data_IF_686845156879
#
_entry.id   IF_686845156879
#
_cell.length_a   1.000
_cell.length_b   1.000
_cell.length_c   1.000
_cell.angle_alpha   90.00
_cell.angle_beta   90.00
_cell.angle_gamma   90.00
#
_symmetry.space_group_name_H-M   'P 1'
#
loop_
_entity.id
_entity.type
_entity.pdbx_description
1 polymer ?
#
# COMPACT_ATOMS: atom_id res chain seq x y z
N UNK A 1 -17.68 16.04 -52.38
CA UNK A 1 -16.39 15.40 -51.72
C UNK A 1 -16.91 14.46 -51.01
N UNK A 2 -17.67 13.30 -51.25
CA UNK A 2 -17.68 12.27 -50.00
C UNK A 2 -16.59 11.60 -50.13
N UNK A 3 -15.83 10.81 -49.10
CA UNK A 3 -14.97 10.03 -48.84
C UNK A 3 -15.97 9.06 -47.11
N UNK A 4 -15.75 7.90 -47.42
CA UNK A 4 -16.62 7.17 -45.77
C UNK A 4 -15.81 6.61 -45.05
N UNK A 5 -16.78 6.35 -43.98
CA UNK A 5 -16.97 5.68 -42.81
C UNK A 5 -15.74 4.31 -43.00
N UNK A 6 -15.03 4.36 -42.44
CA UNK A 6 -13.87 2.94 -41.99
C UNK A 6 -14.11 2.36 -40.22
N UNK A 7 -15.58 1.59 -40.25
CA UNK A 7 -15.63 1.11 -39.18
C UNK A 7 -14.17 -0.13 -38.80
N UNK A 8 -13.08 0.22 -37.68
CA UNK A 8 -12.31 -0.39 -37.09
C UNK A 8 -12.62 -1.27 -36.36
N UNK A 9 -12.94 -2.94 -35.97
CA UNK A 9 -13.22 -3.86 -35.70
C UNK A 9 -12.42 -3.93 -34.09
N UNK A 10 -13.68 -3.66 -32.85
CA UNK A 10 -13.60 -4.03 -31.75
C UNK A 10 -13.28 -5.70 -31.73
N UNK A 11 -12.81 -6.47 -32.00
CA UNK A 11 -11.99 -7.94 -31.91
C UNK A 11 -11.32 -8.01 -30.73
N UNK A 12 -10.42 -6.97 -30.17
CA UNK A 12 -9.82 -7.40 -29.07
C UNK A 12 -9.78 -7.70 -27.84
N UNK A 13 -11.21 -7.16 -27.09
CA UNK A 13 -11.53 -7.59 -25.74
C UNK A 13 -12.58 -8.49 -25.64
N UNK A 14 -13.24 -8.97 -26.36
CA UNK A 14 -14.12 -10.48 -26.10
C UNK A 14 -13.03 -11.41 -25.90
N UNK A 15 -12.18 -11.82 -26.98
CA UNK A 15 -11.29 -12.53 -26.80
C UNK A 15 -10.60 -12.76 -25.26
N UNK A 16 -9.64 -11.76 -24.68
CA UNK A 16 -9.10 -11.60 -23.59
C UNK A 16 -10.13 -11.91 -22.52
N UNK A 17 -11.50 -11.32 -22.55
CA UNK A 17 -12.49 -12.03 -21.68
C UNK A 17 -12.71 -13.22 -21.35
N UNK A 18 -12.98 -13.78 -22.69
CA UNK A 18 -13.24 -15.63 -22.57
C UNK A 18 -11.81 -16.37 -22.62
N UNK A 19 -10.90 -16.04 -22.09
CA UNK A 19 -9.61 -16.77 -22.14
C UNK A 19 -9.38 -16.49 -20.98
N UNK A 20 -9.89 -14.78 -19.94
CA UNK A 20 -9.63 -14.79 -18.90
C UNK A 20 -10.72 -15.50 -17.64
N UNK A 21 -11.32 -15.44 -18.61
CA UNK A 21 -13.23 -16.38 -17.89
C UNK A 21 -12.56 -18.00 -17.85
N UNK A 22 -12.05 -18.69 -19.28
CA UNK A 22 -11.35 -20.13 -19.29
C UNK A 22 -10.39 -20.42 -18.25
N UNK A 23 -9.68 -19.49 -17.75
CA UNK A 23 -8.64 -19.69 -16.72
C UNK A 23 -9.20 -19.30 -15.30
N UNK A 24 -10.09 -18.37 -15.19
CA UNK A 24 -10.39 -18.90 -13.89
C UNK A 24 -11.33 -20.21 -13.36
N UNK A 25 -12.13 -20.75 -14.10
CA UNK A 25 -12.83 -21.95 -14.84
C UNK A 25 -11.65 -23.27 -14.12
N UNK A 26 -10.88 -22.97 -14.84
CA UNK A 26 -9.43 -24.21 -14.44
C UNK A 26 -8.49 -23.93 -13.46
N UNK A 27 -8.56 -22.78 -12.89
CA UNK A 27 -8.97 -22.24 -11.29
C UNK A 27 -9.13 -23.05 -10.26
N UNK A 28 -10.54 -22.76 -10.77
CA UNK A 28 -11.46 -23.35 -9.99
C UNK A 28 -11.69 -24.67 -9.30
N UNK A 29 -11.80 -25.32 -10.69
CA UNK A 29 -11.80 -26.84 -10.84
C UNK A 29 -10.28 -27.30 -10.04
N UNK A 30 -8.94 -26.65 -10.60
CA UNK A 30 -7.94 -26.99 -10.27
C UNK A 30 -7.98 -27.56 -8.53
N UNK A 31 -8.62 -26.04 -7.75
CA UNK A 31 -9.07 -25.77 -6.58
C UNK A 31 -9.62 -26.79 -6.36
N UNK A 32 -10.65 -27.23 -6.91
CA UNK A 32 -11.90 -27.90 -6.24
C UNK A 32 -11.20 -29.32 -6.03
N UNK A 33 -10.44 -29.50 -7.05
CA UNK A 33 -9.34 -30.93 -7.01
C UNK A 33 -8.91 -31.16 -6.14
N UNK A 34 -8.28 -29.99 -5.75
CA UNK A 34 -7.03 -30.04 -4.54
C UNK A 34 -7.79 -30.55 -3.54
N UNK A 35 -8.89 -29.71 -3.08
CA UNK A 35 -9.67 -29.67 -2.09
C UNK A 35 -10.62 -31.06 -1.97
N UNK A 36 -10.98 -31.73 -3.19
CA UNK A 36 -11.42 -33.10 -3.25
C UNK A 36 -10.41 -34.36 -2.68
N UNK A 37 -9.03 -33.89 -3.28
CA UNK A 37 -7.75 -34.57 -3.06
C UNK A 37 -7.37 -34.57 -1.05
N UNK A 38 -7.65 -33.29 -0.82
CA UNK A 38 -7.33 -33.23 0.82
C UNK A 38 -8.95 -33.74 1.81
N UNK A 39 -10.03 -33.70 1.20
CA UNK A 39 -10.94 -34.27 2.21
C UNK A 39 -10.40 -36.14 1.61
N UNK A 40 -10.54 -36.39 0.71
CA UNK A 40 -10.35 -37.75 0.28
C UNK A 40 -9.53 -38.55 1.82
N UNK A 41 -8.47 -37.92 1.46
CA UNK A 41 -6.83 -37.91 2.08
C UNK A 41 -7.02 -37.70 3.67
N UNK A 42 -8.26 -37.05 4.34
CA UNK A 42 -8.72 -36.84 5.85
C UNK A 42 -9.79 -38.11 5.92
N UNK A 43 -10.19 -38.38 5.36
CA UNK A 43 -11.35 -39.63 4.99
C UNK A 43 -10.44 -41.04 4.99
N UNK A 44 -9.51 -41.02 4.47
CA UNK A 44 -8.80 -42.32 4.36
C UNK A 44 -7.68 -42.62 5.70
N UNK A 45 -7.41 -41.03 6.55
CA UNK A 45 -6.96 -41.04 7.68
C UNK A 45 -7.66 -41.72 8.46
N UNK A 46 -8.70 -41.11 8.97
CA UNK A 46 -10.22 -41.71 9.68
C UNK A 46 -10.77 -42.94 9.62
N UNK A 47 -10.62 -43.60 8.51
CA UNK A 47 -10.85 -45.02 8.26
C UNK A 47 -9.84 -45.80 8.70
N UNK A 48 -8.66 -45.30 8.50
CA UNK A 48 -7.63 -45.88 9.47
C UNK A 48 -7.76 -46.17 10.31
N UNK A 49 -8.12 -44.72 11.12
CA UNK A 49 -7.89 -44.69 12.60
C UNK A 49 -8.81 -45.65 13.22
N UNK A 50 -10.07 -45.70 12.69
CA UNK A 50 -11.45 -46.14 12.51
C UNK A 50 -10.45 -48.26 13.03
N UNK A 51 -9.52 -48.41 11.89
CA UNK A 51 -9.79 -50.07 11.73
C UNK A 51 -8.48 -50.05 12.78
N UNK A 52 -7.51 -49.39 13.29
CA UNK A 52 -6.30 -49.35 13.89
C UNK A 52 -7.12 -49.63 15.59
N UNK A 53 -8.42 -48.86 15.77
CA UNK A 53 -8.98 -49.33 17.12
C UNK A 53 -9.69 -50.04 17.29
N UNK A 54 -10.55 -50.72 15.66
CA UNK A 54 -11.08 -52.32 15.80
C UNK A 54 -10.18 -53.31 15.80
N UNK A 55 -8.77 -52.97 15.06
CA UNK A 55 -7.66 -54.00 15.71
C UNK A 55 -7.01 -54.00 17.23
N UNK A 56 -7.30 -52.97 17.78
CA UNK A 56 -6.98 -53.09 19.51
C UNK A 56 -7.90 -53.70 20.01
N UNK A 57 -9.14 -53.47 19.65
CA UNK A 57 -10.51 -53.96 20.36
C UNK A 57 -10.16 -55.44 20.19
N UNK A 58 -9.87 -55.75 18.75
CA UNK A 58 -10.42 -57.41 18.63
C UNK A 58 -9.13 -58.01 19.42
N UNK A 59 -7.81 -57.46 19.16
CA UNK A 59 -6.91 -57.94 20.55
C UNK A 59 -7.15 -58.27 21.82
N UNK A 60 -7.69 -57.02 22.10
CA UNK A 60 -8.04 -57.08 23.66
C UNK A 60 -9.09 -57.78 24.25
N UNK A 61 -10.15 -58.52 23.13
CA UNK A 61 -10.90 -59.49 23.29
C UNK A 61 -10.50 -60.80 22.89
N UNK A 62 -9.18 -61.03 22.34
CA UNK A 62 -8.85 -62.08 22.18
C UNK A 62 -7.79 -62.79 23.33
N UNK A 63 -6.88 -61.39 23.95
CA UNK A 63 -6.17 -61.91 24.98
C UNK A 63 -7.21 -61.89 26.23
N UNK A 64 -8.50 -61.39 26.37
CA UNK A 64 -9.16 -62.09 27.42
C UNK A 64 -10.10 -63.17 27.63
N UNK A 65 -10.02 -63.47 26.07
CA UNK A 65 -10.57 -65.09 25.88
C UNK A 65 -9.39 -66.07 26.29
N UNK A 66 -8.24 -65.55 25.87
CA UNK A 66 -6.66 -66.64 26.19
C UNK A 66 -7.00 -66.36 27.73
N UNK A 67 -7.01 -65.53 28.09
CA UNK A 67 -6.57 -65.66 29.62
C UNK A 67 -7.87 -65.80 30.38
N UNK A 68 -9.14 -66.08 30.02
CA UNK A 68 -10.27 -66.70 30.63
C UNK A 68 -10.03 -68.53 30.14
N UNK A 69 -10.00 -68.40 29.24
CA UNK A 69 -9.46 -70.34 28.74
C UNK A 69 -8.35 -70.69 29.26
N UNK A 70 -7.14 -69.88 30.06
CA UNK A 70 -6.13 -70.44 30.98
C UNK A 70 -6.79 -69.97 32.50
N UNK A 71 -7.45 -69.29 32.61
CA UNK A 71 -8.01 -69.27 34.16
C UNK A 71 -8.59 -70.74 34.39
N UNK A 72 -9.94 -71.41 33.25
CA UNK A 72 -10.44 -72.39 33.41
C UNK A 72 -9.50 -73.67 33.34
N UNK A 73 -8.09 -73.51 32.64
CA UNK A 73 -7.20 -74.99 32.91
C UNK A 73 -6.61 -74.36 33.99
N UNK A 74 -6.20 -73.48 35.07
CA UNK A 74 -5.70 -73.90 36.52
C UNK A 74 -6.59 -73.74 37.50
N UNK A 75 -8.21 -73.92 37.60
CA UNK A 75 -9.63 -74.91 38.67
C UNK A 75 -9.22 -75.92 38.19
N UNK A 76 -8.77 -76.96 37.65
CA UNK A 76 -8.43 -77.97 37.24
C UNK A 76 -7.12 -78.67 37.59
N UNK A 77 -6.90 -78.94 39.09
CA UNK A 77 -5.65 -79.85 39.38
C UNK A 77 -5.91 -81.33 39.71
N UNK A 78 -4.55 -82.10 38.76
CA UNK A 78 -5.01 -83.66 39.16
C UNK A 78 -5.78 -84.44 38.26
N UNK A 79 -4.90 -85.41 38.17
CA UNK A 79 -4.50 -86.35 36.43
C UNK A 79 -5.99 -87.70 36.09
N UNK A 80 -6.29 -87.41 34.76
CA UNK A 80 -6.71 -88.42 34.15
C UNK A 80 -5.76 -88.97 32.65
N UNK A 81 -5.56 -89.54 32.57
CA UNK A 81 -5.48 -90.36 31.19
C UNK A 81 -5.94 -89.84 29.94
N UNK A 82 -5.16 -89.42 29.26
CA UNK A 82 -5.43 -90.03 27.98
C UNK A 82 -7.37 -89.57 27.24
N UNK A 83 -7.35 -88.76 26.17
CA UNK A 83 -8.10 -89.46 24.36
C UNK A 83 -7.80 -88.28 23.60
N UNK A 84 -7.01 -88.57 22.24
CA UNK A 84 -6.75 -88.13 21.25
C UNK A 84 -7.96 -87.60 20.49
N UNK A 85 -7.93 -85.89 20.70
CA UNK A 85 -8.42 -85.36 19.51
C UNK A 85 -7.73 -85.47 17.70
N UNK A 86 -8.04 -85.54 16.81
CA UNK A 86 -7.46 -85.58 15.96
C UNK A 86 -7.85 -84.49 14.79
N UNK A 87 -6.93 -83.97 13.73
CA UNK A 87 -7.16 -82.92 12.82
C UNK A 87 -6.64 -81.59 13.07
N UNK A 88 -6.34 -80.82 12.07
CA UNK A 88 -5.13 -81.49 10.70
C UNK A 88 -4.39 -80.24 10.88
N UNK A 89 -2.76 -80.76 10.40
CA UNK A 89 -1.86 -80.05 9.95
C UNK A 89 -1.96 -78.96 8.99
N UNK A 90 -1.58 -77.85 8.82
CA UNK A 90 -0.89 -77.15 7.68
C UNK A 90 0.61 -77.29 7.82
N UNK A 91 1.44 -77.29 6.35
CA UNK A 91 2.66 -77.42 6.47
C UNK A 91 3.73 -77.07 6.06
N UNK A 92 4.84 -77.47 6.53
CA UNK A 92 6.45 -77.04 5.82
C UNK A 92 7.00 -75.95 5.92
N UNK A 93 7.97 -75.80 6.85
CA UNK A 93 9.02 -75.23 6.02
C UNK A 93 10.37 -76.52 6.48
N UNK A 94 11.02 -76.35 5.35
CA UNK A 94 12.59 -77.29 5.49
C UNK A 94 13.39 -76.77 6.22
N UNK A 95 14.27 -77.70 7.00
CA UNK A 95 15.56 -76.93 6.92
C UNK A 95 16.38 -78.63 7.22
N UNK A 96 17.28 -78.74 6.38
CA UNK A 96 17.88 -79.76 6.24
C UNK A 96 19.18 -79.98 7.68
N UNK A 97 19.14 -80.90 8.15
CA UNK A 97 20.55 -81.10 8.52
C UNK A 97 22.02 -81.59 7.59
N UNK A 98 23.01 -80.89 8.63
CA UNK A 98 24.42 -81.92 8.48
C UNK A 98 25.40 -81.45 9.24
N UNK A 99 25.18 -81.84 10.19
CA UNK A 99 26.20 -83.09 10.75
C UNK A 99 27.93 -82.63 10.47
N UNK A 100 28.53 -81.79 11.36
CA UNK A 100 29.77 -82.57 12.00
C UNK A 100 30.21 -82.22 13.41
N UNK A 101 29.79 -82.54 14.78
CA UNK A 101 31.24 -82.52 15.60
C UNK A 101 31.18 -83.92 16.18
N UNK A 102 31.98 -84.79 15.71
CA UNK A 102 32.37 -86.17 16.59
C UNK A 102 32.71 -85.05 17.91
N UNK A 103 32.27 -85.90 19.70
CA UNK A 103 32.73 -86.36 20.37
C UNK A 103 32.83 -87.20 20.76
N UNK A 104 33.52 -88.63 20.90
CA UNK A 104 33.89 -89.99 21.82
C UNK A 104 33.81 -89.38 22.89
N UNK A 105 33.07 -89.90 23.99
CA UNK A 105 33.23 -89.78 25.61
C UNK A 105 32.40 -91.26 26.02
N UNK A 106 33.28 -92.46 25.59
CA UNK A 106 32.89 -93.65 26.49
C UNK A 106 32.74 -93.13 27.99
N UNK A 107 31.81 -93.84 28.44
CA UNK A 107 31.63 -94.05 30.14
C UNK A 107 30.93 -94.90 30.25
N UNK A 108 31.45 -96.12 30.26
CA UNK A 108 30.70 -97.65 31.01
C UNK A 108 31.38 -97.68 32.44
N UNK A 109 30.42 -97.20 33.42
CA UNK A 109 30.53 -97.98 34.79
C UNK A 109 29.45 -97.18 35.52
N UNK A 110 28.31 -97.83 36.08
CA UNK A 110 28.18 -97.95 37.44
C UNK A 110 26.07 -98.64 37.44
N UNK A 111 25.84 -99.04 37.55
CA UNK A 111 24.55 -99.75 37.87
C UNK A 111 24.24 -100.08 39.17
N UNK A 112 23.66 -98.56 39.55
CA UNK A 112 22.29 -99.02 40.50
C UNK A 112 22.04 -97.58 41.30
N UNK A 113 23.20 -96.55 41.03
CA UNK A 113 23.01 -95.53 41.18
C UNK A 113 22.50 -94.15 40.22
N UNK A 114 22.75 -94.70 39.34
CA UNK A 114 22.04 -93.71 37.83
C UNK A 114 20.71 -93.42 37.70
N UNK A 115 20.01 -94.24 38.62
CA UNK A 115 18.61 -94.46 38.55
C UNK A 115 18.02 -93.07 39.48
N UNK A 116 18.70 -92.17 40.22
CA UNK A 116 18.47 -91.24 40.77
C UNK A 116 18.83 -90.31 40.43
N UNK A 117 20.04 -90.75 39.94
CA UNK A 117 21.06 -88.95 38.80
C UNK A 117 20.15 -88.91 38.24
N UNK A 118 19.75 -90.00 37.25
CA UNK A 118 18.98 -89.68 35.80
C UNK A 118 17.59 -89.03 36.50
N UNK A 119 16.70 -89.45 37.36
CA UNK A 119 16.05 -88.56 37.93
C UNK A 119 15.86 -87.48 38.30
N UNK A 120 17.00 -86.87 38.63
CA UNK A 120 17.55 -85.58 38.80
C UNK A 120 17.80 -84.94 37.53
N UNK A 121 18.60 -85.71 36.63
CA UNK A 121 18.67 -84.96 35.74
C UNK A 121 17.63 -84.66 34.82
N UNK A 122 16.28 -85.57 34.94
CA UNK A 122 15.45 -85.68 33.90
C UNK A 122 14.95 -84.53 34.60
N UNK A 123 14.74 -84.02 35.74
CA UNK A 123 13.86 -82.71 36.53
C UNK A 123 14.63 -81.68 36.61
N UNK A 124 16.35 -81.41 36.39
CA UNK A 124 16.41 -80.57 35.65
C UNK A 124 16.58 -79.95 34.36
N UNK A 125 16.72 -81.18 33.60
CA UNK A 125 16.06 -80.88 32.16
C UNK A 125 14.67 -80.25 31.96
N UNK A 126 14.02 -80.57 32.86
CA UNK A 126 12.53 -80.26 32.87
C UNK A 126 12.29 -78.83 33.91
N UNK A 127 13.08 -78.42 34.60
CA UNK A 127 13.11 -76.91 35.11
C UNK A 127 13.76 -76.41 33.93
N UNK A 128 15.07 -76.77 33.51
CA UNK A 128 15.70 -75.98 32.04
C UNK A 128 14.55 -75.47 30.64
N UNK A 129 13.77 -76.34 30.43
CA UNK A 129 12.45 -76.92 29.76
C UNK A 129 11.80 -75.23 29.43
N UNK A 130 11.09 -76.00 31.08
CA UNK A 130 10.05 -74.65 31.50
C UNK A 130 10.98 -73.11 31.83
N UNK A 131 12.21 -73.21 31.99
CA UNK A 131 12.88 -71.43 32.17
C UNK A 131 12.73 -71.37 30.42
N UNK A 132 13.47 -72.37 29.76
CA UNK A 132 13.08 -72.07 28.00
C UNK A 132 11.68 -71.45 27.38
N UNK A 133 10.58 -72.36 27.84
CA UNK A 133 9.30 -71.88 27.60
C UNK A 133 8.89 -70.67 28.03
N UNK A 134 9.33 -70.38 29.36
CA UNK A 134 8.91 -68.89 30.03
C UNK A 134 9.55 -67.58 29.19
N UNK A 135 11.21 -68.01 28.82
CA UNK A 135 11.72 -67.02 27.70
C UNK A 135 10.98 -66.90 26.67
N UNK A 136 10.75 -67.26 25.91
CA UNK A 136 10.19 -67.99 24.96
C UNK A 136 8.54 -67.08 24.81
N UNK A 137 8.20 -67.28 25.73
CA UNK A 137 6.83 -66.50 25.81
C UNK A 137 6.84 -65.37 26.42
N UNK A 138 7.77 -64.74 26.76
CA UNK A 138 8.19 -63.37 27.44
C UNK A 138 8.77 -62.84 26.25
N UNK A 139 9.05 -63.57 25.15
CA UNK A 139 10.03 -62.77 24.17
C UNK A 139 9.16 -62.95 23.11
N UNK A 140 8.31 -63.47 22.64
CA UNK A 140 6.87 -63.70 22.15
C UNK A 140 5.69 -62.80 22.69
N UNK A 141 5.51 -62.37 23.94
CA UNK A 141 4.74 -61.36 24.59
C UNK A 141 5.35 -59.92 24.08
N UNK A 142 7.10 -60.07 24.20
CA UNK A 142 7.83 -58.65 24.03
C UNK A 142 7.73 -58.34 22.23
N UNK A 143 7.37 -59.34 21.45
CA UNK A 143 7.70 -58.96 20.04
C UNK A 143 6.17 -58.89 19.54
N UNK A 144 5.20 -58.98 20.02
CA UNK A 144 3.70 -58.45 20.18
C UNK A 144 3.55 -57.02 20.24
N UNK A 145 4.32 -56.78 21.73
CA UNK A 145 4.14 -55.16 22.18
C UNK A 145 5.12 -54.60 20.99
N UNK A 146 5.89 -54.90 20.68
CA UNK A 146 6.95 -53.98 19.58
C UNK A 146 6.38 -54.37 18.19
N UNK A 147 5.06 -54.78 17.33
CA UNK A 147 4.82 -55.23 16.69
C UNK A 147 3.71 -54.27 16.71
N UNK A 148 2.62 -53.54 17.69
CA UNK A 148 1.74 -52.65 18.19
C UNK A 148 2.86 -51.11 18.34
N UNK A 149 3.30 -51.29 18.16
CA UNK A 149 4.24 -49.90 18.64
C UNK A 149 4.48 -49.67 17.02
N UNK A 150 5.22 -50.20 16.96
CA UNK A 150 5.51 -50.24 15.10
C UNK A 150 4.69 -49.73 14.28
N UNK A 151 3.14 -50.47 14.36
CA UNK A 151 2.11 -50.11 13.42
C UNK A 151 1.71 -48.88 14.48
N UNK A 152 1.64 -48.26 15.46
CA UNK A 152 1.02 -47.19 16.17
C UNK A 152 2.37 -46.07 15.83
N UNK A 153 3.40 -46.35 15.30
CA UNK A 153 4.68 -45.04 15.29
C UNK A 153 4.06 -45.13 13.51
N UNK A 154 4.17 -45.68 12.79
CA UNK A 154 4.11 -46.22 11.28
C UNK A 154 2.92 -45.17 11.05
N UNK A 155 1.48 -45.53 11.78
CA UNK A 155 0.46 -44.62 11.55
C UNK A 155 0.69 -43.07 11.54
N UNK A 156 1.47 -42.63 13.03
CA UNK A 156 1.60 -41.65 13.51
C UNK A 156 2.60 -40.62 12.36
N UNK A 157 3.43 -41.24 11.98
CA UNK A 157 4.20 -41.34 10.51
C UNK A 157 3.66 -40.86 9.69
N UNK A 158 2.95 -41.43 9.06
CA UNK A 158 1.61 -41.15 8.06
C UNK A 158 0.84 -39.89 8.28
N UNK A 159 0.12 -39.58 9.51
CA UNK A 159 -0.55 -38.83 9.72
C UNK A 159 0.66 -37.32 9.82
N UNK A 160 1.85 -37.18 10.08
CA UNK A 160 2.35 -36.52 10.05
C UNK A 160 2.77 -35.67 8.83
N UNK A 161 3.51 -36.98 7.69
CA UNK A 161 3.43 -36.85 6.33
C UNK A 161 2.28 -35.88 5.71
N UNK A 162 1.26 -36.41 6.10
CA UNK A 162 -0.47 -35.99 5.55
C UNK A 162 -0.31 -34.38 5.83
N UNK A 163 -0.60 -34.21 7.08
CA UNK A 163 0.06 -32.92 7.41
C UNK A 163 1.08 -31.92 7.19
N UNK A 164 2.39 -32.21 6.63
CA UNK A 164 3.58 -31.80 6.15
C UNK A 164 2.56 -31.23 4.28
N UNK A 165 2.32 -32.32 3.96
CA UNK A 165 1.75 -31.87 2.33
C UNK A 165 1.07 -30.76 2.53
N UNK A 166 -0.21 -30.88 3.70
CA UNK A 166 -1.73 -29.89 3.74
C UNK A 166 -0.40 -28.24 3.86
N UNK A 167 0.08 -28.02 4.73
CA UNK A 167 1.04 -27.16 5.18
C UNK A 167 1.99 -26.69 4.01
N UNK A 168 2.62 -27.69 3.07
CA UNK A 168 3.54 -27.16 1.96
C UNK A 168 2.74 -26.39 1.11
N UNK A 169 1.44 -27.13 0.67
CA UNK A 169 0.20 -26.73 -0.31
C UNK A 169 -0.51 -25.24 0.20
N UNK A 170 -0.97 -25.18 1.44
CA UNK A 170 -1.32 -23.68 1.93
C UNK A 170 0.10 -22.79 2.08
N UNK A 171 1.15 -23.49 1.93
CA UNK A 171 2.12 -22.32 1.53
C UNK A 171 2.24 -21.91 0.10
N UNK A 172 2.27 -22.84 -0.34
CA UNK A 172 2.07 -22.69 -1.89
C UNK A 172 1.17 -21.52 -2.51
N UNK A 173 0.31 -22.09 -1.89
CA UNK A 173 -1.10 -21.55 -2.20
C UNK A 173 -0.99 -19.78 -2.28
N UNK A 174 -0.49 -19.35 -0.53
CA UNK A 174 -0.47 -18.05 0.13
C UNK A 174 0.37 -17.11 -0.92
N UNK A 175 1.84 -17.87 -1.17
CA UNK A 175 3.15 -17.65 -1.95
C UNK A 175 1.98 -16.91 -3.15
N UNK A 176 1.08 -17.60 -3.49
CA UNK A 176 0.59 -17.24 -5.12
C UNK A 176 -0.20 -16.37 -4.70
N UNK A 177 -0.89 -16.26 -4.38
CA UNK A 177 -2.36 -14.82 -3.50
C UNK A 177 -0.74 -13.84 -3.48
N UNK A 178 0.34 -13.98 -2.53
CA UNK A 178 1.04 -12.77 -2.23
C UNK A 178 1.79 -12.68 -3.59
N UNK A 179 1.83 -12.88 -4.30
CA UNK A 179 2.23 -12.20 -6.01
C UNK A 179 1.29 -11.61 -6.79
N UNK A 180 -0.06 -12.17 -6.80
CA UNK A 180 -1.00 -11.24 -7.61
C UNK A 180 -1.30 -10.06 -6.53
N UNK A 181 -1.40 -10.06 -5.32
CA UNK A 181 -1.62 -8.95 -4.09
C UNK A 181 -0.48 -7.91 -4.93
N UNK A 182 0.86 -8.25 -4.83
CA UNK A 182 2.30 -7.39 -5.50
C UNK A 182 1.76 -6.78 -6.73
N UNK A 183 1.35 -7.71 -7.58
CA UNK A 183 0.64 -7.16 -8.78
C UNK A 183 0.06 -5.93 -9.06
N UNK A 184 -1.58 -6.52 -8.17
CA UNK A 184 -2.28 -5.50 -7.55
C UNK A 184 -2.02 -4.00 -7.34
N UNK A 185 -0.89 -4.32 -5.90
CA UNK A 185 -0.89 -2.72 -5.69
C UNK A 185 0.50 -1.87 -6.55
N UNK A 186 1.19 -2.82 -7.48
CA UNK A 186 2.09 -2.06 -8.52
C UNK A 186 0.82 -1.51 -9.49
N UNK A 187 -0.18 -2.14 -9.81
CA UNK A 187 -0.92 -2.07 -10.71
C UNK A 187 -1.91 -0.48 -10.48
N UNK A 188 -2.31 -0.64 -9.10
CA UNK A 188 -2.61 0.77 -8.37
C UNK A 188 -1.75 1.95 -8.02
N UNK A 189 -0.40 1.51 -7.92
CA UNK A 189 0.21 2.41 -7.63
C UNK A 189 0.79 3.45 -9.13
N UNK A 190 0.56 2.60 -10.44
CA UNK A 190 0.88 3.22 -11.85
C UNK A 190 -0.44 4.16 -12.28
N UNK A 191 -1.79 3.85 -11.39
CA UNK A 191 -3.16 4.30 -11.88
C UNK A 191 -3.03 5.76 -10.78
N UNK A 192 -2.64 6.13 -9.29
CA UNK A 192 -2.17 6.46 -8.62
C UNK A 192 -1.41 7.78 -8.93
N UNK A 193 0.10 7.47 -9.58
CA UNK A 193 0.93 8.52 -10.31
C UNK A 193 0.49 9.34 -11.86
N UNK A 194 -0.39 8.49 -12.18
CA UNK A 194 -1.45 9.46 -13.60
C UNK A 194 -2.10 10.25 -12.91
N UNK A 195 -3.59 9.73 -12.06
CA UNK A 195 -4.01 10.77 -11.52
C UNK A 195 -3.33 11.91 -11.13
N UNK A 196 -2.22 11.68 -10.10
CA UNK A 196 -1.61 12.92 -9.69
C UNK A 196 -0.89 13.42 -10.42
N UNK A 197 -0.31 13.13 -11.69
CA UNK A 197 0.13 13.97 -12.91
C UNK A 197 -1.35 14.85 -13.43
N UNK A 198 -2.23 14.34 -13.89
CA UNK A 198 -3.78 14.87 -14.46
C UNK A 198 -4.08 15.62 -12.86
N UNK A 199 -4.14 15.48 -11.89
CA UNK A 199 -4.28 17.01 -11.16
C UNK A 199 -3.59 17.30 -11.07
N UNK A 200 -2.15 17.57 -11.15
CA UNK A 200 -1.43 18.55 -11.44
C UNK A 200 -1.09 19.65 -12.65
N UNK A 201 -1.56 18.92 -13.44
CA UNK A 201 -2.24 19.68 -14.81
C UNK A 201 -3.23 20.38 -14.75
N UNK A 202 -4.43 19.95 -14.28
CA UNK A 202 -5.68 20.45 -14.10
C UNK A 202 -5.05 21.73 -12.75
N UNK A 203 -4.75 21.24 -12.00
CA UNK A 203 -4.05 22.70 -10.73
C UNK A 203 -3.71 23.84 -11.56
N UNK A 204 -2.74 23.65 -12.76
CA UNK A 204 -1.70 24.03 -13.18
C UNK A 204 -2.27 24.99 -14.04
N UNK A 205 -3.53 24.30 -15.26
CA UNK A 205 -4.58 25.24 -15.63
C UNK A 205 -5.61 25.99 -15.30
N UNK A 206 -6.03 25.49 -13.91
CA UNK A 206 -6.89 26.81 -12.85
C UNK A 206 -6.07 27.82 -12.39
N UNK A 207 -4.48 27.91 -11.88
CA UNK A 207 -3.90 29.11 -11.57
C UNK A 207 -3.78 29.76 -13.23
N UNK A 208 -3.16 28.89 -13.99
CA UNK A 208 -3.04 29.83 -15.44
C UNK A 208 -4.79 31.08 -15.28
N UNK A 209 -5.30 30.09 -15.12
CA UNK A 209 -7.13 30.41 -15.51
C UNK A 209 -7.30 31.98 -14.98
N UNK A 210 -6.95 31.41 -13.09
CA UNK A 210 -7.24 32.47 -12.35
C UNK A 210 -5.76 33.70 -12.41
N UNK A 211 -4.72 33.65 -12.53
CA UNK A 211 -3.88 34.47 -13.16
C UNK A 211 -3.99 35.28 -14.03
N UNK A 212 -4.96 34.90 -15.47
CA UNK A 212 -5.10 35.55 -16.54
C UNK A 212 -6.54 36.72 -16.35
N UNK A 213 -7.42 35.88 -14.96
CA UNK A 213 -8.42 37.15 -14.64
C UNK A 213 -7.59 38.18 -13.81
N UNK A 214 -6.85 37.57 -13.46
CA UNK A 214 -6.00 38.90 -12.40
C UNK A 214 -5.41 39.85 -13.34
N UNK A 215 -4.57 39.04 -14.25
CA UNK A 215 -3.64 40.15 -15.32
C UNK A 215 -4.84 41.26 -15.89
N UNK A 216 -5.84 40.76 -16.29
CA UNK A 216 -6.86 41.66 -16.82
C UNK A 216 -8.00 42.44 -15.99
N UNK A 217 -7.68 42.17 -14.86
CA UNK A 217 -8.20 43.00 -13.70
C UNK A 217 -9.96 42.79 -13.52
N UNK A 218 -10.14 41.40 -13.70
CA UNK A 218 -10.88 41.06 -13.56
C UNK A 218 -11.54 40.23 -12.01
N UNK A 219 -12.62 40.21 -11.32
CA UNK A 219 -13.16 39.91 -10.41
C UNK A 219 -13.99 39.15 -10.75
N UNK A 220 -14.19 37.59 -9.93
CA UNK A 220 -15.29 36.68 -9.55
C UNK A 220 -15.89 37.12 -8.70
N UNK A 221 -16.82 37.55 -9.21
CA UNK A 221 -18.23 37.77 -7.83
C UNK A 221 -19.61 36.66 -7.92
N UNK A 222 -19.95 36.57 -7.04
CA UNK A 222 -21.26 35.35 -6.67
C UNK A 222 -22.36 36.12 -7.08
N UNK A 223 -23.30 35.79 -8.03
CA UNK A 223 -24.74 36.20 -8.29
C UNK A 223 -25.69 35.37 -7.81
N UNK A 224 -26.05 35.59 -6.31
CA UNK A 224 -27.05 34.94 -5.81
C UNK A 224 -28.48 34.94 -6.23
N UNK A 225 -29.16 34.13 -7.01
CA UNK A 225 -30.58 33.69 -6.96
C UNK A 225 -31.15 34.74 -5.67
N UNK A 226 -32.36 35.36 -6.11
CA UNK A 226 -33.40 35.70 -5.11
C UNK A 226 -33.81 34.94 -4.14
N UNK A 227 -33.50 33.18 -4.43
CA UNK A 227 -34.28 32.12 -3.61
C UNK A 227 -32.68 31.67 -2.76
N UNK A 228 -31.64 32.11 -3.20
CA UNK A 228 -30.48 31.62 -2.02
C UNK A 228 -29.90 30.18 -2.61
N UNK A 229 -30.65 29.64 -3.46
CA UNK A 229 -30.18 28.23 -3.72
C UNK A 229 -29.17 27.98 -4.36
N UNK A 230 -28.94 28.66 -6.02
CA UNK A 230 -27.98 28.68 -7.42
C UNK A 230 -27.31 29.91 -7.05
N UNK A 231 -25.83 30.12 -6.61
CA UNK A 231 -24.73 30.99 -7.04
C UNK A 231 -24.20 30.82 -8.27
N UNK A 232 -24.44 31.48 -9.13
CA UNK A 232 -23.65 31.42 -10.22
C UNK A 232 -22.51 32.59 -9.74
N UNK A 233 -21.29 32.27 -10.65
CA UNK A 233 -20.22 33.10 -10.82
C UNK A 233 -20.44 33.99 -11.69
N UNK A 234 -19.83 35.03 -11.74
CA UNK A 234 -19.82 35.85 -13.41
C UNK A 234 -18.23 36.75 -13.31
N UNK A 235 -17.31 37.19 -14.01
CA UNK A 235 -16.51 38.13 -14.29
C UNK A 235 -17.31 39.34 -14.40
N UNK A 236 -16.55 40.51 -13.33
CA UNK A 236 -16.89 41.59 -13.45
C UNK A 236 -15.21 42.72 -13.38
N UNK A 237 -14.87 43.74 -13.89
CA UNK A 237 -13.71 44.17 -13.47
C UNK A 237 -14.11 45.14 -12.05
N UNK A 238 -12.74 45.34 -11.52
CA UNK A 238 -12.85 45.28 -9.86
C UNK A 238 -13.26 46.83 -9.71
N UNK A 239 -13.12 47.73 -10.39
CA UNK A 239 -14.29 48.46 -10.16
C UNK A 239 -15.87 48.03 -9.85
N UNK A 240 -16.42 47.61 -11.12
CA UNK A 240 -17.65 46.96 -11.30
C UNK A 240 -17.78 46.49 -9.82
N UNK A 241 -16.97 46.04 -9.50
CA UNK A 241 -16.87 44.66 -8.58
C UNK A 241 -16.87 45.68 -6.71
N UNK A 242 -16.25 46.56 -7.03
CA UNK A 242 -16.23 47.56 -5.63
C UNK A 242 -17.81 48.44 -5.91
N UNK A 243 -18.03 49.27 -6.73
CA UNK A 243 -19.64 49.45 -7.03
C UNK A 243 -20.74 48.88 -6.51
N UNK A 244 -20.81 47.22 -6.69
CA UNK A 244 -21.63 46.20 -6.73
C UNK A 244 -21.79 45.96 -5.37
N UNK A 245 -20.55 46.29 -4.18
CA UNK A 245 -20.11 46.47 -2.99
C UNK A 245 -21.60 47.35 -2.56
N UNK A 246 -21.21 48.91 -2.66
CA UNK A 246 -21.63 49.72 -2.45
C UNK A 246 -23.41 49.30 -1.74
N UNK A 247 -23.91 48.65 -2.53
CA UNK A 247 -25.30 48.52 -2.74
C UNK A 247 -25.61 47.14 -1.86
N UNK A 248 -26.66 47.47 -0.86
CA UNK A 248 -26.82 45.68 -0.75
C UNK A 248 -28.09 45.18 -1.50
N UNK A 249 -27.85 43.53 -2.00
CA UNK A 249 -29.24 42.65 -2.75
C UNK A 249 -28.65 41.84 -3.75
N UNK A 250 -29.75 41.63 -4.20
CA UNK A 250 -29.00 40.36 -5.55
C UNK A 250 -28.23 41.40 -6.83
N UNK A 251 -27.75 40.99 -7.42
CA UNK A 251 -27.31 41.49 -8.62
C UNK A 251 -28.39 42.58 -9.26
N UNK A 252 -29.05 41.77 -9.61
CA UNK A 252 -30.34 42.57 -10.83
C UNK A 252 -30.69 43.68 -9.77
N UNK A 253 -31.31 43.24 -8.21
CA UNK A 253 -31.62 44.47 -7.42
C UNK A 253 -30.90 45.63 -7.24
N UNK A 254 -29.40 45.63 -7.07
CA UNK A 254 -28.07 46.46 -7.28
C UNK A 254 -28.21 46.91 -8.81
N UNK A 255 -28.40 46.47 -9.81
CA UNK A 255 -28.50 47.52 -10.94
C UNK A 255 -29.67 47.73 -11.06
N UNK A 256 -30.69 47.63 -10.75
CA UNK A 256 -31.77 48.66 -10.46
C UNK A 256 -31.75 49.67 -10.23
N UNK A 257 -31.36 49.49 -8.61
CA UNK A 257 -31.15 50.75 -7.56
C UNK A 257 -30.05 51.95 -8.75
N UNK A 258 -29.41 51.33 -9.00
CA UNK A 258 -28.15 52.21 -9.76
C UNK A 258 -29.06 52.90 -11.00
N UNK A 259 -30.05 51.94 -11.84
CA UNK A 259 -30.48 52.47 -12.76
C UNK A 259 -31.73 53.78 -12.26
N UNK A 260 -32.01 53.54 -11.50
CA UNK A 260 -32.80 54.60 -11.05
C UNK A 260 -32.34 56.03 -10.27
N UNK A 261 -31.55 55.91 -9.77
CA UNK A 261 -30.13 56.87 -9.09
C UNK A 261 -30.11 57.73 -10.38
N UNK A 262 -29.80 57.09 -10.86
CA UNK A 262 -28.77 57.85 -12.27
C UNK A 262 -30.07 58.33 -13.29
N UNK A 263 -31.68 57.93 -13.42
CA UNK A 263 -32.25 58.21 -13.83
C UNK A 263 -32.72 59.66 -13.16
N UNK A 264 -32.72 59.33 -11.73
CA UNK A 264 -32.87 60.76 -10.93
C UNK A 264 -32.26 62.43 -10.75
N UNK A 265 -31.01 61.60 -11.16
CA UNK A 265 -29.65 62.58 -11.30
C UNK A 265 -29.84 63.37 -12.60
N UNK A 266 -30.20 62.43 -13.42
CA UNK A 266 -30.68 63.01 -15.47
C UNK A 266 -31.33 64.38 -14.98
N UNK A 267 -32.51 63.68 -14.21
CA UNK A 267 -33.93 64.88 -14.08
C UNK A 267 -33.24 65.94 -13.50
N UNK A 268 -32.57 66.07 -12.04
CA UNK A 268 -31.77 67.02 -11.26
C UNK A 268 -30.88 67.93 -12.47
N UNK A 269 -29.65 67.39 -13.46
CA UNK A 269 -29.20 68.08 -14.41
C UNK A 269 -30.11 68.76 -15.73
N UNK A 270 -31.16 67.82 -15.94
CA UNK A 270 -31.91 68.94 -16.89
C UNK A 270 -32.50 69.96 -16.57
N UNK A 271 -32.79 69.91 -15.19
CA UNK A 271 -33.94 70.60 -14.63
C UNK A 271 -33.04 71.92 -14.00
N UNK A 272 -31.60 71.96 -13.51
CA UNK A 272 -30.16 72.90 -13.58
C UNK A 272 -30.05 73.44 -14.58
N UNK A 273 -29.83 73.01 -15.85
CA UNK A 273 -29.66 73.02 -17.06
C UNK A 273 -30.79 74.03 -17.57
N UNK A 274 -31.80 73.68 -17.29
CA UNK A 274 -33.10 74.49 -17.86
C UNK A 274 -33.42 76.03 -17.17
N UNK A 275 -32.63 76.05 -15.77
CA UNK A 275 -32.75 77.23 -14.49
C UNK A 275 -31.64 77.85 -15.25
N UNK A 276 -30.35 77.44 -15.47
CA UNK A 276 -29.23 78.19 -16.26
C UNK A 276 -29.72 79.07 -17.44
N UNK A 277 -30.78 78.19 -18.14
CA UNK A 277 -30.64 78.65 -19.37
C UNK A 277 -31.64 80.16 -18.58
N UNK A 278 -32.64 79.56 -18.41
CA UNK A 278 -33.39 80.88 -17.66
C UNK A 278 -32.77 82.20 -17.24
N UNK A 279 -31.65 81.71 -16.44
CA UNK A 279 -31.02 82.56 -15.50
C UNK A 279 -30.14 83.62 -16.82
N UNK A 280 -29.67 82.26 -17.90
CA UNK A 280 -28.82 83.45 -19.19
C UNK A 280 -29.66 84.52 -19.68
N UNK A 281 -31.41 83.96 -20.50
CA UNK A 281 -32.48 84.34 -20.69
C UNK A 281 -32.60 85.44 -20.08
N UNK A 282 -32.49 85.61 -18.78
CA UNK A 282 -32.82 86.96 -17.51
C UNK A 282 -31.67 87.64 -18.13
N UNK A 283 -30.68 87.14 -17.36
CA UNK A 283 -28.95 87.91 -18.08
C UNK A 283 -28.97 88.92 -19.14
N UNK A 284 -29.47 88.24 -19.85
CA UNK A 284 -29.41 89.17 -21.25
C UNK A 284 -30.11 90.50 -21.39
N UNK A 285 -31.06 90.53 -20.09
CA UNK A 285 -32.01 91.44 -20.35
C UNK A 285 -31.61 92.56 -19.11
N UNK A 286 -30.69 92.05 -18.57
CA UNK A 286 -30.13 93.21 -17.12
C UNK A 286 -28.68 93.65 -18.11
N UNK A 287 -27.97 93.63 -18.91
CA UNK A 287 -26.59 93.86 -19.28
C UNK A 287 -26.83 95.11 -20.33
N UNK A 288 -27.85 95.81 -20.36
CA UNK A 288 -28.17 97.30 -20.64
C UNK A 288 -28.57 98.59 -20.17
N UNK A 289 -27.71 98.36 -18.86
CA UNK A 289 -27.55 99.48 -17.83
C UNK A 289 -26.98 98.79 -16.79
N UNK A 290 -25.65 99.75 -17.07
CA UNK A 290 -24.92 99.67 -15.96
C UNK A 290 -22.90 99.62 -16.79
N UNK A 291 -22.63 100.42 -17.94
CA UNK A 291 -21.35 100.79 -17.68
C UNK A 291 -20.95 101.66 -16.80
N UNK A 292 -19.37 101.31 -16.84
CA UNK A 292 -18.76 102.25 -16.14
C UNK A 292 -18.18 102.42 -14.72
N UNK A 293 -18.37 101.59 -13.86
CA UNK A 293 -18.23 101.95 -12.66
C UNK A 293 -17.64 100.26 -12.24
N UNK A 294 -17.27 99.43 -13.00
CA UNK A 294 -17.11 97.71 -12.77
C UNK A 294 -15.88 97.77 -13.16
N UNK A 295 -15.36 98.45 -13.83
CA UNK A 295 -14.49 98.18 -15.22
C UNK A 295 -13.15 98.34 -14.41
N UNK A 296 -12.71 99.00 -12.90
CA UNK A 296 -11.60 99.49 -12.57
C UNK A 296 -11.40 97.91 -11.84
N UNK A 297 -11.94 98.04 -11.18
CA UNK A 297 -11.92 96.64 -9.97
C UNK A 297 -11.61 95.16 -11.10
N UNK A 298 -12.20 95.25 -12.06
CA UNK A 298 -11.94 94.24 -13.29
C UNK A 298 -10.66 94.14 -13.55
N UNK A 299 -9.95 95.19 -13.86
CA UNK A 299 -8.56 95.48 -14.59
C UNK A 299 -7.63 95.14 -13.47
N UNK A 300 -7.92 95.56 -12.08
CA UNK A 300 -6.93 95.52 -11.05
C UNK A 300 -6.79 94.07 -10.62
N UNK A 301 -8.19 93.32 -10.65
CA UNK A 301 -8.24 91.89 -10.50
C UNK A 301 -7.34 90.88 -11.62
N UNK A 302 -7.51 91.59 -12.88
CA UNK A 302 -6.84 90.89 -14.41
C UNK A 302 -5.50 91.03 -13.93
N UNK A 303 -4.99 92.16 -13.24
CA UNK A 303 -3.44 92.69 -13.23
C UNK A 303 -2.84 91.55 -12.21
N UNK A 304 -3.70 91.46 -10.90
CA UNK A 304 -3.28 90.63 -9.44
C UNK A 304 -3.44 89.01 -10.12
N UNK A 305 -4.21 88.77 -11.09
CA UNK A 305 -4.56 87.21 -11.39
C UNK A 305 -2.77 86.74 -11.98
N UNK A 306 -2.44 88.08 -12.82
CA UNK A 306 -1.01 87.73 -14.25
C UNK A 306 -0.14 87.72 -13.29
N UNK A 307 -0.75 89.13 -12.40
CA UNK A 307 1.02 88.80 -10.99
C UNK A 307 1.29 87.16 -10.56
N UNK A 308 -0.01 86.71 -10.08
CA UNK A 308 -0.06 85.12 -9.15
C UNK A 308 0.68 84.35 -10.47
N UNK A 309 -0.22 84.52 -11.86
CA UNK A 309 0.42 83.38 -13.01
C UNK A 309 1.48 83.30 -13.03
N UNK A 310 2.24 84.56 -13.60
CA UNK A 310 3.53 84.89 -13.59
C UNK A 310 4.37 84.45 -12.51
N UNK A 311 4.16 84.30 -11.23
CA UNK A 311 4.52 84.03 -9.72
C UNK A 311 4.72 82.42 -10.18
N UNK A 312 3.63 81.63 -10.14
CA UNK A 312 3.18 80.04 -10.28
C UNK A 312 4.24 79.84 -11.40
N UNK A 313 4.33 80.62 -12.27
CA UNK A 313 5.15 80.20 -13.69
C UNK A 313 6.62 79.83 -13.35
N UNK A 314 7.51 81.11 -12.67
CA UNK A 314 8.42 80.88 -11.75
C UNK A 314 8.61 80.27 -10.64
N UNK A 315 7.87 79.91 -9.82
CA UNK A 315 7.71 78.59 -8.83
C UNK A 315 7.95 77.14 -9.60
N UNK A 316 6.83 76.85 -10.97
CA UNK A 316 7.11 76.16 -11.39
C UNK A 316 8.05 75.67 -12.19
N UNK A 317 8.81 76.47 -12.68
CA UNK A 317 10.02 76.34 -12.98
C UNK A 317 11.00 76.10 -12.58
N UNK A 318 11.05 76.74 -11.44
CA UNK A 318 12.06 76.36 -10.06
C UNK A 318 11.96 74.87 -10.01
N UNK A 319 11.03 74.42 -9.72
CA UNK A 319 10.41 73.14 -9.20
C UNK A 319 10.85 72.18 -10.28
N UNK A 320 11.02 72.59 -11.62
CA UNK A 320 11.04 71.82 -12.74
C UNK A 320 12.31 71.57 -12.69
N UNK A 321 13.57 72.69 -12.54
CA UNK A 321 15.14 72.89 -11.83
C UNK A 321 15.50 71.83 -11.21
N UNK A 322 15.14 71.92 -10.17
CA UNK A 322 14.99 70.82 -9.15
C UNK A 322 14.83 69.45 -8.86
N UNK A 323 14.01 69.25 -9.88
CA UNK A 323 13.20 67.62 -10.34
C UNK A 323 14.46 67.31 -11.24
N UNK A 324 14.95 68.23 -12.66
CA UNK A 324 16.31 67.82 -13.21
C UNK A 324 17.51 67.43 -12.64
N UNK A 325 17.80 68.92 -11.71
CA UNK A 325 19.17 68.58 -10.13
C UNK A 325 18.97 67.11 -9.67
N UNK A 326 17.77 66.36 -9.10
CA UNK A 326 17.60 65.35 -8.45
C UNK A 326 17.71 64.00 -9.26
N UNK A 327 16.88 63.93 -10.48
CA UNK A 327 17.22 63.15 -11.69
C UNK A 327 18.79 62.84 -11.93
N UNK A 328 19.66 63.65 -12.17
CA UNK A 328 20.63 63.87 -12.56
C UNK A 328 21.48 63.15 -11.17
N UNK A 329 21.45 63.73 -9.66
CA UNK A 329 21.88 62.89 -8.22
C UNK A 329 21.61 61.65 -8.83
N UNK A 330 20.17 61.10 -8.93
CA UNK A 330 19.86 60.09 -8.23
C UNK A 330 20.72 58.89 -9.71
N UNK A 331 20.65 59.35 -10.78
CA UNK A 331 21.13 58.59 -11.88
C UNK A 331 22.57 58.13 -11.28
N UNK A 332 23.33 59.45 -10.77
CA UNK A 332 25.00 59.03 -10.16
C UNK A 332 24.99 57.85 -8.91
N UNK A 333 23.92 57.96 -8.52
CA UNK A 333 24.01 57.23 -7.24
C UNK A 333 23.66 55.19 -7.50
N UNK A 334 22.43 55.58 -8.71
CA UNK A 334 22.57 54.70 -8.72
C UNK A 334 23.85 53.91 -9.85
N UNK A 335 24.31 54.78 -10.63
CA UNK A 335 25.87 54.32 -11.39
C UNK A 335 26.67 53.52 -10.37
N UNK A 336 26.72 54.02 -9.14
CA UNK A 336 27.96 53.92 -8.06
C UNK A 336 26.97 52.54 -7.28
N UNK A 337 25.82 52.21 -7.16
CA UNK A 337 24.88 51.20 -6.72
C UNK A 337 25.60 49.59 -7.37
N UNK A 338 25.42 49.86 -9.33
CA UNK A 338 25.51 49.11 -9.92
C UNK A 338 27.02 48.81 -10.00
N UNK A 339 27.70 49.69 -9.91
CA UNK A 339 29.36 49.33 -9.72
C UNK A 339 29.91 48.67 -8.29
N UNK A 340 29.81 48.67 -7.34
CA UNK A 340 29.28 48.43 -5.77
C UNK A 340 28.81 46.73 -5.62
N UNK A 341 27.83 46.52 -6.65
CA UNK A 341 26.97 45.42 -6.74
C UNK A 341 27.87 44.36 -7.45
N UNK A 342 28.20 44.89 -8.68
CA UNK A 342 29.60 44.37 -9.57
C UNK A 342 30.41 43.68 -8.50
N UNK A 343 31.23 44.78 -8.14
CA UNK A 343 32.35 44.62 -7.50
C UNK A 343 32.10 43.51 -5.90
N UNK A 344 30.57 43.36 -5.52
CA UNK A 344 30.80 42.74 -4.37
C UNK A 344 30.76 41.63 -4.73
N UNK A 345 29.46 41.25 -6.41
CA UNK A 345 29.69 39.81 -6.97
C UNK A 345 30.81 39.35 -7.07
N UNK A 346 31.65 40.22 -7.95
CA UNK A 346 33.73 39.59 -8.15
C UNK A 346 33.92 38.78 -7.11
N UNK A 347 33.94 40.06 -5.81
CA UNK A 347 34.19 39.16 -4.62
C UNK A 347 34.01 37.86 -3.80
N UNK A 348 32.75 37.94 -3.81
CA UNK A 348 31.87 36.88 -3.83
C UNK A 348 32.52 35.60 -4.52
N UNK A 349 32.24 35.61 -5.54
CA UNK A 349 32.84 34.43 -6.41
C UNK A 349 34.25 34.19 -6.09
N UNK A 350 35.15 35.13 -5.90
CA UNK A 350 36.52 34.93 -5.80
C UNK A 350 36.69 34.14 -4.42
N UNK A 351 35.70 34.48 -3.63
CA UNK A 351 35.85 34.11 -2.20
C UNK A 351 35.09 32.47 -2.01
N UNK A 352 34.04 31.90 -3.50
CA UNK A 352 34.01 30.77 -3.78
C UNK A 352 35.18 29.67 -4.15
N UNK A 353 36.04 30.51 -5.09
CA UNK A 353 37.24 29.54 -5.82
C UNK A 353 37.61 29.37 -4.27
N UNK A 354 38.50 30.17 -3.83
CA UNK A 354 39.28 30.28 -2.92
C UNK A 354 38.43 29.11 -1.70
N UNK A 355 37.79 28.95 -2.01
CA UNK A 355 36.77 28.20 -0.47
C UNK A 355 37.05 26.40 -1.33
N UNK A 356 37.20 26.64 -2.87
CA UNK A 356 37.01 25.39 -3.48
C UNK A 356 38.48 24.69 -3.61
N UNK A 357 39.67 26.03 -3.86
CA UNK A 357 41.25 25.81 -3.79
C UNK A 357 41.43 24.71 -2.19
N UNK A 358 40.65 25.74 -1.16
CA UNK A 358 41.37 25.17 0.19
C UNK A 358 40.97 23.81 0.22
N UNK A 359 39.22 23.40 -0.44
CA UNK A 359 39.06 22.01 0.09
C UNK A 359 39.58 20.92 -0.61
N UNK A 360 40.59 21.25 -2.00
CA UNK A 360 41.32 20.87 -2.74
C UNK A 360 42.77 20.18 -1.63
N UNK A 361 43.69 21.85 -1.38
CA UNK A 361 44.97 21.39 -0.63
C UNK A 361 44.60 20.54 0.66
N UNK A 362 43.03 20.69 1.04
CA UNK A 362 42.77 19.88 2.55
C UNK A 362 42.62 18.37 1.80
N UNK A 363 42.88 18.01 0.72
CA UNK A 363 42.43 16.80 0.40
C UNK A 363 44.27 15.97 -0.25
N UNK A 364 45.00 17.27 -0.22
CA UNK A 364 46.22 16.40 -0.84
C UNK A 364 47.27 15.54 0.55
N UNK A 365 47.39 16.63 1.43
CA UNK A 365 47.70 16.00 2.70
C UNK A 365 47.12 14.02 3.02
N UNK A 366 45.72 13.97 2.76
CA UNK A 366 45.37 12.96 3.03
C UNK A 366 45.68 11.87 1.99
N UNK A 367 46.10 12.30 0.78
CA UNK A 367 46.49 11.80 -0.55
C UNK A 367 48.00 11.20 -0.12
N UNK A 368 48.76 12.50 0.34
CA UNK A 368 50.01 11.99 0.47
C UNK A 368 50.35 10.98 1.28
N UNK A 369 49.80 11.34 2.63
CA UNK A 369 49.65 10.07 4.20
C UNK A 369 49.55 8.87 3.54
N UNK A 370 48.59 8.83 2.62
CA UNK A 370 48.12 7.66 2.08
C UNK A 370 48.71 6.58 1.22
N UNK A 371 49.65 7.81 0.47
CA UNK A 371 50.89 7.30 -0.16
C UNK A 371 51.64 6.72 0.21
N UNK A 372 52.63 7.42 1.36
CA UNK A 372 53.50 7.23 2.32
C UNK A 372 53.18 5.94 2.82
N UNK A 373 52.06 6.06 3.53
CA UNK A 373 51.35 4.60 4.52
C UNK A 373 51.78 3.22 3.43
N UNK A 374 51.02 2.90 2.32
CA UNK A 374 51.08 2.13 1.31
C UNK A 374 52.54 2.03 0.89
N UNK A 375 53.32 2.98 1.00
CA UNK A 375 55.04 2.16 0.38
C UNK A 375 56.01 1.45 1.79
N UNK A 376 55.18 1.63 3.06
CA UNK A 376 56.35 1.42 4.05
C UNK A 376 55.55 0.09 4.74
N UNK A 377 54.50 -0.95 3.77
CA UNK A 377 54.59 -2.44 4.14
C UNK A 377 54.89 -2.91 3.28
#
# INVERSE_FOLDING_TARGET
MESPSAGGRRRGNSRINAEDQALDQIAKEAEARLAARRQARAEAREIRMRELERQQKELEQTADRVFDLQQQSIGLSEPATALVATTPRSSRILAQNAVTRGSALSSRRNSEDSLEEEARSLRDLRHELKEVEERFRKAMIANAQLDNERSSLNYQIQLLKDKLEEVEESHSQLQREYREKCRDREALKRNNDKLSEELKLVQGQLQERDALIEQHGLVIVTVENEDGTDAHRALVTADNAQLLKSVPGSLDVRLKKFAAEKQELQTELQSLQQQLNDIKSKGRRYTSMNGSLVDDDYEDAQREANKLITEYKYKLQKAEQEIANLQASLARSETQVIRYKSTAEAAEKAESDLKIERRKLQREPIITQYWDECHCQ
#
